data_IF_482449718906
#
_entry.id   IF_482449718906
#
_cell.length_a   1.000
_cell.length_b   1.000
_cell.length_c   1.000
_cell.angle_alpha   90.00
_cell.angle_beta   90.00
_cell.angle_gamma   90.00
#
_symmetry.space_group_name_H-M   'P 1'
#
loop_
_entity.id
_entity.type
_entity.pdbx_description
1 polymer ?
#
# COMPACT_ATOMS: atom_id res chain seq x y z
N UNK A 1 17.83 -10.87 18.16
CA UNK A 1 17.98 -10.08 16.95
C UNK A 1 17.47 -8.92 16.21
N UNK A 2 18.13 -8.14 15.55
CA UNK A 2 17.06 -7.01 15.78
C UNK A 2 16.49 -6.56 14.39
N UNK A 3 15.35 -5.76 14.44
CA UNK A 3 14.39 -5.98 13.10
C UNK A 3 14.67 -4.58 12.38
N UNK A 4 14.67 -4.49 11.33
CA UNK A 4 14.84 -3.49 10.50
C UNK A 4 13.72 -2.42 9.87
N UNK A 5 13.87 -1.24 9.79
CA UNK A 5 12.29 -0.62 9.02
C UNK A 5 13.21 -0.15 7.66
N UNK A 6 12.93 -0.99 6.62
CA UNK A 6 13.26 -0.87 5.01
C UNK A 6 12.18 0.74 4.51
N UNK A 7 13.13 1.20 3.97
CA UNK A 7 12.18 2.21 3.17
C UNK A 7 13.34 2.55 2.00
N UNK A 8 12.80 1.93 1.00
CA UNK A 8 13.74 1.56 -0.33
C UNK A 8 12.73 3.25 -1.42
N UNK A 9 12.88 4.10 -1.65
CA UNK A 9 12.18 5.09 -2.92
C UNK A 9 12.63 4.26 -3.96
N UNK A 10 11.61 4.18 -4.52
CA UNK A 10 10.68 3.73 -5.82
C UNK A 10 12.43 3.93 -6.76
N UNK A 11 12.74 2.76 -7.39
CA UNK A 11 13.88 3.03 -8.67
C UNK A 11 14.57 2.11 -9.08
N UNK A 12 14.40 1.95 -10.47
CA UNK A 12 14.08 1.06 -11.78
C UNK A 12 14.56 0.20 -11.19
N UNK A 13 14.26 -1.39 -11.97
CA UNK A 13 14.73 -2.21 -10.97
C UNK A 13 15.18 -3.37 -11.91
N UNK A 14 15.45 -4.49 -11.41
CA UNK A 14 16.51 -5.70 -12.38
C UNK A 14 15.60 -7.15 -11.78
N UNK A 15 15.26 -8.00 -12.12
CA UNK A 15 14.86 -9.71 -11.73
C UNK A 15 14.27 -9.85 -10.44
N UNK A 16 14.35 -11.07 -10.05
CA UNK A 16 13.77 -12.18 -10.74
C UNK A 16 12.91 -13.20 -9.94
N UNK A 17 11.50 -13.69 -9.97
CA UNK A 17 10.88 -14.87 -9.78
C UNK A 17 10.91 -15.60 -8.45
N UNK A 18 10.14 -16.07 -7.42
CA UNK A 18 9.13 -17.17 -7.87
C UNK A 18 7.94 -16.83 -6.93
N UNK A 19 6.88 -17.53 -7.25
CA UNK A 19 5.18 -17.68 -6.65
C UNK A 19 5.33 -18.48 -5.15
N UNK A 20 4.48 -17.93 -4.45
CA UNK A 20 3.78 -19.30 -3.76
C UNK A 20 2.53 -18.10 -2.83
N UNK A 21 1.95 -19.21 -2.02
CA UNK A 21 0.31 -19.24 -1.80
C UNK A 21 -0.62 -17.94 -0.82
N UNK A 22 -1.27 -18.03 -0.75
CA UNK A 22 -2.19 -16.90 0.07
C UNK A 22 -2.79 -17.37 1.46
N UNK A 23 -2.05 -16.73 2.88
CA UNK A 23 -2.32 -17.13 3.66
C UNK A 23 -3.50 -15.58 4.22
N UNK A 24 -4.25 -16.08 5.08
CA UNK A 24 -5.11 -15.07 5.85
C UNK A 24 -4.54 -14.36 7.40
N UNK A 25 -4.17 -12.91 6.97
CA UNK A 25 -3.61 -12.21 7.92
C UNK A 25 -3.97 -12.60 9.37
N UNK A 26 -3.57 -13.32 10.44
CA UNK A 26 -3.85 -12.60 11.83
C UNK A 26 -3.24 -11.02 12.66
N UNK A 27 -3.64 -10.79 13.32
CA UNK A 27 -3.52 -8.97 14.11
C UNK A 27 -3.16 -9.54 15.12
N UNK A 28 -1.59 -9.46 15.34
CA UNK A 28 -1.27 -9.13 16.92
C UNK A 28 -0.11 -8.18 16.95
N UNK A 29 -0.84 -7.49 17.64
CA UNK A 29 -0.41 -5.54 18.06
C UNK A 29 0.43 -5.82 19.33
N UNK A 30 1.77 -5.52 18.96
CA UNK A 30 2.42 -5.05 20.23
C UNK A 30 2.95 -3.97 20.04
N UNK A 31 2.63 -2.80 20.82
CA UNK A 31 2.80 -1.44 20.43
C UNK A 31 4.07 -0.95 20.88
N UNK A 32 5.22 -0.95 20.01
CA UNK A 32 6.85 -0.20 20.26
C UNK A 32 6.50 1.16 19.79
N UNK A 33 8.19 1.81 20.10
CA UNK A 33 8.19 3.10 20.04
C UNK A 33 8.03 3.53 18.25
N UNK A 34 8.35 2.83 17.73
CA UNK A 34 8.77 2.30 16.22
C UNK A 34 7.06 2.30 15.41
N UNK A 35 6.15 2.91 16.38
CA UNK A 35 4.34 2.27 16.09
C UNK A 35 4.27 0.80 15.99
N UNK A 36 2.83 0.59 15.20
CA UNK A 36 2.38 -0.71 15.31
C UNK A 36 2.54 -1.74 14.52
N UNK A 37 3.31 -3.02 15.17
CA UNK A 37 3.52 -4.03 14.10
C UNK A 37 2.29 -4.68 13.47
N UNK A 38 1.98 -5.40 12.12
CA UNK A 38 1.57 -6.94 12.27
C UNK A 38 2.02 -7.63 11.13
N UNK A 39 1.52 -8.82 10.57
CA UNK A 39 1.88 -9.43 9.77
C UNK A 39 1.75 -9.99 8.32
N UNK A 40 1.63 -9.72 7.42
CA UNK A 40 1.05 -10.38 6.48
C UNK A 40 1.76 -11.68 5.67
N UNK A 41 1.83 -12.67 5.51
CA UNK A 41 1.98 -14.32 5.49
C UNK A 41 3.10 -14.28 6.66
N UNK A 42 4.37 -14.81 6.20
CA UNK A 42 5.59 -14.57 7.04
C UNK A 42 6.11 -13.36 7.07
N UNK A 43 6.07 -12.48 6.34
CA UNK A 43 6.62 -11.36 6.41
C UNK A 43 5.83 -10.17 8.11
N UNK A 44 6.71 -9.67 8.18
CA UNK A 44 6.63 -8.52 9.72
C UNK A 44 6.27 -7.02 8.81
N UNK A 45 5.79 -6.30 9.47
CA UNK A 45 5.33 -4.96 9.35
C UNK A 45 5.23 -4.16 10.20
N UNK A 46 6.00 -2.69 9.83
CA UNK A 46 5.75 -1.41 10.34
C UNK A 46 4.76 -0.34 10.40
N UNK A 47 3.71 -0.12 11.11
CA UNK A 47 2.74 1.27 10.36
C UNK A 47 3.92 2.24 10.77
N UNK A 48 3.87 3.38 10.17
CA UNK A 48 4.54 4.69 10.54
C UNK A 48 3.84 5.87 11.59
N UNK A 49 4.40 5.87 12.57
CA UNK A 49 3.49 6.40 14.02
C UNK A 49 2.99 7.71 13.67
N UNK A 50 4.21 8.47 12.83
CA UNK A 50 3.48 10.07 12.59
C UNK A 50 2.68 10.32 11.10
N UNK A 51 3.42 9.66 9.82
CA UNK A 51 2.93 10.18 8.48
C UNK A 51 1.69 9.60 8.42
N UNK A 52 0.46 10.54 8.47
CA UNK A 52 -0.43 10.18 8.19
C UNK A 52 -1.20 11.07 7.02
N UNK A 53 -1.57 10.70 5.69
CA UNK A 53 -1.97 11.20 4.79
C UNK A 53 -3.41 10.79 4.79
N UNK A 54 -4.16 11.96 4.20
CA UNK A 54 -5.65 12.39 4.30
C UNK A 54 -6.29 11.56 3.13
N UNK A 55 -7.24 10.60 3.17
CA UNK A 55 -8.41 10.87 2.38
C UNK A 55 -9.14 12.02 1.77
N UNK A 56 -9.16 12.44 1.13
CA UNK A 56 -10.01 13.60 1.33
C UNK A 56 -11.77 12.88 1.64
N UNK A 57 -12.38 13.57 2.74
CA UNK A 57 -13.76 12.91 2.97
C UNK A 57 -15.10 13.29 1.72
N UNK A 58 -14.87 14.37 1.32
CA UNK A 58 -15.97 14.65 -0.03
C UNK A 58 -15.61 13.90 -0.97
N UNK A 59 -14.44 13.57 -1.55
CA UNK A 59 -13.85 13.15 -2.20
C UNK A 59 -13.80 11.21 -2.80
N UNK A 60 -14.58 10.72 -1.44
CA UNK A 60 -15.12 9.45 -1.70
C UNK A 60 -16.25 9.22 -1.75
N UNK A 61 -16.40 9.07 -3.00
CA UNK A 61 -18.02 8.28 -3.62
C UNK A 61 -18.26 7.13 -2.69
N UNK A 62 -19.34 6.85 -2.15
CA UNK A 62 -20.24 5.74 -0.89
C UNK A 62 -20.24 5.01 -2.58
N UNK A 63 -19.17 4.40 -3.20
CA UNK A 63 -19.40 3.32 -3.33
C UNK A 63 -18.86 2.02 -2.61
N UNK A 64 -20.16 1.54 -1.92
CA UNK A 64 -20.32 0.40 -0.95
C UNK A 64 -19.78 -0.58 -0.11
N UNK A 65 -20.00 -0.56 0.93
CA UNK A 65 -20.26 -1.67 2.12
C UNK A 65 -18.83 -0.81 2.73
N UNK A 66 -19.11 -0.39 4.19
CA UNK A 66 -18.55 -0.23 5.33
C UNK A 66 -17.42 -0.42 5.26
N UNK A 67 -16.21 0.73 5.11
CA UNK A 67 -15.26 0.92 4.68
C UNK A 67 -14.37 0.07 5.94
N UNK A 68 -14.05 -0.69 6.07
CA UNK A 68 -13.17 -1.15 7.23
C UNK A 68 -12.42 -0.04 7.79
N UNK A 69 -12.98 0.39 9.14
CA UNK A 69 -11.84 1.11 9.52
C UNK A 69 -10.72 1.03 9.89
N UNK A 70 -9.88 0.04 9.52
CA UNK A 70 -8.89 -0.72 9.58
C UNK A 70 -8.38 -1.66 8.25
N UNK A 71 -7.69 -1.25 7.72
CA UNK A 71 -6.90 -2.95 6.55
C UNK A 71 -5.94 -2.30 5.98
N UNK A 72 -5.20 -3.04 4.93
CA UNK A 72 -4.50 -2.98 4.21
C UNK A 72 -4.87 -2.03 2.73
N UNK A 73 -4.05 -1.18 2.40
CA UNK A 73 -4.83 -0.83 0.58
C UNK A 73 -3.27 -0.68 0.12
N UNK A 74 -3.70 -0.42 -1.69
CA UNK A 74 -2.40 -0.16 -2.48
C UNK A 74 -2.92 1.16 -2.98
N UNK A 75 -2.34 2.08 -3.21
CA UNK A 75 -3.12 3.56 -3.88
C UNK A 75 -1.73 3.39 -5.37
N UNK A 76 -2.83 3.92 -6.58
CA UNK A 76 -2.29 3.69 -7.37
C UNK A 76 -2.60 4.81 -8.11
N UNK A 77 -1.35 5.72 -8.80
CA UNK A 77 -1.60 6.79 -9.72
C UNK A 77 -2.02 6.53 -10.74
N UNK A 78 -3.45 7.19 -11.08
CA UNK A 78 -3.69 6.85 -12.23
C UNK A 78 -3.35 8.62 -13.55
N UNK A 79 -2.61 8.14 -14.25
CA UNK A 79 -1.92 9.17 -14.72
C UNK A 79 -3.37 9.98 -15.88
N UNK A 80 -3.22 11.74 -15.84
CA UNK A 80 -4.19 11.76 -16.35
C UNK A 80 -4.15 11.98 -18.18
N UNK A 81 -5.40 11.89 -18.58
CA UNK A 81 -5.17 11.82 -19.83
C UNK A 81 -5.23 13.66 -20.59
N UNK A 82 -5.51 14.46 -19.82
CA UNK A 82 -5.55 16.40 -20.11
C UNK A 82 -6.31 16.77 -18.53
N UNK A 83 -6.25 18.25 -19.03
CA UNK A 83 -7.22 19.12 -17.45
C UNK A 83 -8.55 18.34 -17.19
N UNK A 84 -9.09 18.05 -18.29
CA UNK A 84 -10.31 17.75 -18.15
C UNK A 84 -11.04 16.51 -18.47
N UNK A 85 -10.48 15.72 -19.19
CA UNK A 85 -10.58 14.27 -19.11
C UNK A 85 -10.53 13.05 -18.43
N UNK A 86 -11.83 12.18 -17.89
CA UNK A 86 -11.72 11.61 -17.44
C UNK A 86 -11.11 10.24 -17.37
N UNK A 87 -9.81 9.83 -16.45
CA UNK A 87 -9.06 8.92 -17.13
C UNK A 87 -9.86 7.35 -17.05
N UNK A 88 -9.16 6.43 -17.69
CA UNK A 88 -10.45 5.31 -17.15
C UNK A 88 -9.14 4.22 -17.04
N UNK A 89 -9.53 3.56 -15.69
CA UNK A 89 -8.61 2.53 -15.66
C UNK A 89 -9.05 0.88 -16.40
N UNK A 90 -8.50 0.46 -17.50
CA UNK A 90 -8.54 -0.50 -18.26
C UNK A 90 -7.99 -1.97 -17.55
N UNK A 91 -8.05 -3.07 -17.27
CA UNK A 91 -7.58 -4.30 -17.23
C UNK A 91 -6.13 -4.79 -17.32
N UNK A 92 -5.76 -4.13 -18.70
CA UNK A 92 -4.43 -4.32 -19.06
C UNK A 92 -3.44 -3.42 -18.41
N UNK A 93 -4.12 -2.39 -18.17
CA UNK A 93 -2.94 -1.22 -17.23
C UNK A 93 -2.97 -1.84 -15.89
N UNK A 94 -3.78 -2.33 -15.04
CA UNK A 94 -3.82 -2.49 -13.54
C UNK A 94 -3.34 -3.96 -13.65
N UNK A 95 -2.73 -4.91 -14.22
CA UNK A 95 -2.05 -6.05 -15.31
C UNK A 95 -0.56 -5.47 -15.13
N UNK A 96 0.02 -4.12 -15.97
CA UNK A 96 0.66 -4.20 -16.11
C UNK A 96 1.54 -3.28 -14.56
N UNK A 97 0.19 -2.34 -13.86
CA UNK A 97 0.82 -1.67 -12.83
C UNK A 97 1.20 -2.83 -11.54
N UNK A 98 0.62 -3.83 -11.26
CA UNK A 98 0.90 -5.00 -10.64
C UNK A 98 1.90 -5.22 -10.65
N UNK A 99 2.46 -5.72 -11.78
CA UNK A 99 3.58 -6.46 -12.08
C UNK A 99 4.58 -5.61 -11.77
N UNK A 100 4.47 -3.83 -11.82
CA UNK A 100 5.58 -3.21 -11.83
C UNK A 100 5.79 -3.43 -10.47
N UNK A 101 4.82 -3.08 -9.46
CA UNK A 101 4.83 -3.25 -8.10
C UNK A 101 5.20 -4.79 -7.94
N UNK A 102 5.15 -5.85 -7.98
CA UNK A 102 5.63 -7.25 -7.43
C UNK A 102 6.77 -7.31 -7.99
N UNK A 103 7.43 -6.77 -8.98
CA UNK A 103 9.24 -6.54 -9.06
C UNK A 103 10.09 -5.41 -8.67
N UNK A 104 9.60 -4.54 -8.15
CA UNK A 104 9.96 -3.60 -7.65
C UNK A 104 10.17 -2.53 -5.83
N UNK A 105 8.79 -2.91 -5.67
CA UNK A 105 8.55 -2.98 -3.94
C UNK A 105 8.72 -3.95 -3.60
N UNK A 106 9.97 -4.27 -2.34
CA UNK A 106 9.95 -4.72 -1.24
C UNK A 106 8.77 -5.08 -0.57
N UNK A 107 8.07 -4.10 -0.14
CA UNK A 107 7.01 -3.63 0.69
C UNK A 107 5.35 -4.51 0.14
N UNK A 108 5.58 -4.12 -1.15
CA UNK A 108 4.20 -5.09 -1.42
C UNK A 108 3.89 -6.30 -1.69
N UNK A 109 2.80 -6.82 -1.19
CA UNK A 109 1.79 -7.77 -0.64
C UNK A 109 1.03 -7.70 -1.92
N UNK A 110 0.34 -9.25 -1.86
CA UNK A 110 -1.09 -9.07 -2.81
C UNK A 110 -1.73 -8.48 -1.91
N UNK A 111 -1.74 -9.00 -0.14
CA UNK A 111 -2.93 -8.74 0.52
C UNK A 111 -3.27 -7.46 1.13
N UNK A 112 -2.23 -6.72 0.65
CA UNK A 112 -2.79 -4.71 0.15
C UNK A 112 -3.28 -4.71 -0.48
N UNK A 113 -4.21 -5.53 -1.88
CA UNK A 113 -4.91 -5.50 -2.67
C UNK A 113 -6.40 -5.21 -1.68
N UNK A 114 -6.34 -5.62 -0.70
CA UNK A 114 -7.36 -5.48 0.10
C UNK A 114 -8.52 -4.37 0.03
N UNK A 115 -7.81 -3.49 -0.07
CA UNK A 115 -8.57 -1.95 -0.67
C UNK A 115 -7.30 -1.40 -1.65
N UNK A 116 -8.02 -1.15 -2.61
CA UNK A 116 -7.05 -0.46 -4.03
C UNK A 116 -7.99 0.81 -3.99
N UNK A 117 -7.37 2.15 -3.89
CA UNK A 117 -7.09 3.57 -4.23
C UNK A 117 -6.65 4.40 -5.41
N UNK A 118 -7.62 4.65 -6.43
CA UNK A 118 -6.98 4.97 -7.79
C UNK A 118 -6.54 6.72 -7.58
N UNK A 119 -6.03 7.38 -7.52
CA UNK A 119 -5.42 8.52 -7.27
C UNK A 119 -5.75 8.93 -8.72
N UNK A 120 -6.38 9.57 -9.11
CA UNK A 120 -6.13 10.03 -10.44
C UNK A 120 -5.63 11.86 -10.40
N UNK A 121 -4.53 11.65 -11.38
CA UNK A 121 -4.11 13.20 -11.35
C UNK A 121 -4.77 14.58 -12.21
N UNK A 122 -5.91 14.25 -12.06
CA UNK A 122 -6.69 15.06 -13.04
C UNK A 122 -7.85 15.43 -11.89
N UNK A 123 -8.51 16.95 -12.01
CA UNK A 123 -9.78 17.19 -11.83
C UNK A 123 -11.14 15.80 -11.24
N UNK A 124 -11.07 15.03 -12.40
CA UNK A 124 -12.24 14.20 -12.50
C UNK A 124 -11.90 13.16 -11.58
N UNK A 125 -12.72 12.13 -11.00
CA UNK A 125 -12.12 10.69 -10.53
C UNK A 125 -12.17 10.16 -11.33
N UNK A 126 -11.44 9.25 -11.39
CA UNK A 126 -11.09 8.13 -12.75
C UNK A 126 -12.49 7.26 -12.50
N UNK A 127 -12.49 6.12 -13.86
CA UNK A 127 -13.41 5.51 -14.17
C UNK A 127 -12.63 4.37 -14.04
N UNK A 128 -13.13 2.96 -13.71
CA UNK A 128 -12.88 1.43 -13.82
C UNK A 128 -13.82 0.97 -14.25
N UNK A 129 -13.09 -0.20 -15.58
CA UNK A 129 -14.05 -0.71 -16.24
C UNK A 129 -14.64 -1.99 -15.40
N UNK A 130 -15.56 -2.85 -15.90
CA UNK A 130 -16.09 -3.70 -15.04
C UNK A 130 -15.11 -5.25 -15.04
N UNK A 131 -14.90 -5.15 -15.86
CA UNK A 131 -13.36 -6.09 -16.26
C UNK A 131 -12.44 -6.22 -14.96
N UNK A 132 -11.40 -4.91 -14.91
CA UNK A 132 -10.77 -4.45 -14.04
C UNK A 132 -11.33 -4.69 -13.16
N UNK A 133 -12.24 -4.26 -12.33
CA UNK A 133 -12.63 -4.68 -11.51
C UNK A 133 -13.33 -5.62 -10.55
N UNK A 134 -13.50 -6.71 -11.50
CA UNK A 134 -13.98 -7.90 -11.61
C UNK A 134 -12.28 -8.40 -11.43
N UNK A 135 -11.67 -8.25 -11.57
CA UNK A 135 -10.05 -8.92 -11.96
C UNK A 135 -9.58 -8.60 -10.62
N UNK A 136 -9.65 -7.17 -9.63
CA UNK A 136 -8.94 -6.93 -8.86
C UNK A 136 -10.07 -7.82 -7.83
N UNK A 137 -11.39 -7.65 -7.59
CA UNK A 137 -12.04 -9.05 -6.82
C UNK A 137 -11.68 -10.28 -6.45
N UNK A 138 -11.06 -10.92 -7.39
CA UNK A 138 -10.37 -12.03 -7.71
C UNK A 138 -9.18 -12.23 -7.13
N UNK A 139 -8.75 -10.87 -7.11
CA UNK A 139 -7.34 -11.06 -6.44
C UNK A 139 -7.04 -10.49 -4.75
N UNK A 140 -8.69 -10.14 -4.63
CA UNK A 140 -9.08 -10.43 -2.68
C UNK A 140 -9.47 -9.17 -2.35
N UNK A 141 -9.23 -7.74 -3.48
CA UNK A 141 -10.14 -6.79 -3.47
C UNK A 141 -11.46 -6.39 -2.89
N UNK A 142 -11.63 -5.90 -1.46
CA UNK A 142 -13.15 -5.65 -0.86
C UNK A 142 -13.39 -4.53 -1.01
N UNK A 143 -12.64 -3.55 -1.11
CA UNK A 143 -13.28 -2.14 -1.47
C UNK A 143 -11.99 -1.01 -2.30
N UNK A 144 -12.83 -0.51 -3.42
CA UNK A 144 -12.41 0.16 -4.44
C UNK A 144 -12.76 1.66 -4.15
N UNK A 145 -11.50 2.65 -4.39
CA UNK A 145 -11.63 3.71 -4.12
C UNK A 145 -11.08 4.89 -5.13
N UNK A 146 -12.41 5.42 -5.69
CA UNK A 146 -11.84 6.56 -6.67
C UNK A 146 -11.45 8.31 -6.34
N UNK A 147 -10.28 8.76 -6.36
CA UNK A 147 -10.08 9.79 -5.98
C UNK A 147 -9.85 10.48 -6.91
N UNK A 148 -9.94 11.74 -6.72
CA UNK A 148 -9.31 12.96 -8.04
C UNK A 148 -8.13 13.87 -7.21
N UNK A 149 -7.25 14.22 -7.64
CA UNK A 149 -6.22 15.20 -7.32
C UNK A 149 -6.01 15.26 -6.07
N UNK A 150 -5.56 14.35 -5.48
CA UNK A 150 -5.20 13.67 -4.07
C UNK A 150 -3.56 14.71 -4.19
N UNK A 151 -3.38 15.90 -3.52
CA UNK A 151 -1.93 16.44 -4.26
C UNK A 151 -1.40 15.33 -2.64
N UNK A 152 -0.14 15.18 -2.83
CA UNK A 152 0.57 14.54 -1.93
C UNK A 152 0.27 12.94 -1.15
N UNK A 153 -0.93 12.01 -1.96
CA UNK A 153 -0.68 10.60 -2.15
C UNK A 153 0.15 9.77 -2.85
N UNK A 154 1.61 9.74 -2.62
CA UNK A 154 2.16 8.61 -3.31
C UNK A 154 1.83 7.11 -3.99
N UNK A 155 2.20 6.59 -5.18
CA UNK A 155 1.74 5.25 -5.14
C UNK A 155 2.27 4.43 -4.55
N UNK A 156 1.79 3.18 -3.76
CA UNK A 156 2.36 1.91 -2.77
C UNK A 156 1.42 1.36 -2.24
N UNK A 157 1.99 0.93 -1.00
CA UNK A 157 0.89 -0.17 -0.25
C UNK A 157 1.03 0.83 1.29
N UNK A 158 -0.13 0.94 2.06
CA UNK A 158 -0.69 1.72 2.89
C UNK A 158 -1.36 0.72 4.06
N UNK A 159 -1.28 1.43 5.06
CA UNK A 159 -2.11 1.12 6.56
C UNK A 159 -3.13 1.88 6.99
N UNK A 160 -4.35 1.69 6.17
CA UNK A 160 -5.87 2.64 6.43
C UNK A 160 -6.27 2.46 7.79
N UNK A 161 -6.28 3.59 9.11
CA UNK A 161 -7.10 4.10 9.83
C UNK A 161 -7.75 4.64 9.45
N UNK A 162 -9.45 4.91 9.33
CA UNK A 162 -10.36 5.49 8.76
C UNK A 162 -10.38 6.20 7.85
N UNK A 163 -10.21 7.62 7.84
CA UNK A 163 -9.89 8.11 6.57
C UNK A 163 -8.13 8.45 6.86
N UNK A 164 -7.38 8.17 7.50
CA UNK A 164 -5.62 8.31 7.27
C UNK A 164 -5.12 7.09 6.65
N UNK A 165 -4.16 7.02 5.67
CA UNK A 165 -3.27 6.38 5.19
C UNK A 165 -2.34 6.47 6.04
N UNK A 166 -1.24 5.69 6.33
CA UNK A 166 -0.41 5.59 6.82
C UNK A 166 0.81 4.56 6.01
N UNK A 167 1.78 5.05 6.14
CA UNK A 167 2.61 4.27 5.47
C UNK A 167 3.22 3.09 6.23
N UNK A 168 3.44 2.19 5.32
CA UNK A 168 4.27 0.89 5.90
C UNK A 168 4.91 0.79 5.42
N UNK A 169 6.49 0.01 6.58
CA UNK A 169 7.79 -0.56 6.18
C UNK A 169 7.20 -2.00 6.09
N UNK A 170 8.36 -2.86 5.08
CA UNK A 170 8.49 -4.56 5.82
C UNK A 170 9.73 -4.20 6.59
N UNK A 171 9.62 -5.46 7.88
CA UNK A 171 10.65 -5.65 8.81
C UNK A 171 11.35 -6.87 7.94
N UNK A 172 12.67 -6.57 7.73
CA UNK A 172 13.80 -7.73 6.99
C UNK A 172 14.36 -7.95 8.19
N UNK A 173 15.15 -9.00 7.80
CA UNK A 173 15.85 -9.75 9.41
C UNK A 173 17.37 -9.39 8.90
N UNK A 174 18.28 -8.33 9.07
CA UNK A 174 19.50 -8.23 9.06
C UNK A 174 20.43 -9.23 9.40
N UNK A 175 20.34 -10.02 8.04
CA UNK A 175 20.76 -11.42 7.86
C UNK A 175 22.61 -10.62 7.66
N UNK A 176 22.73 -9.87 7.60
CA UNK A 176 24.10 -9.60 6.55
C UNK A 176 25.26 -8.64 7.57
N UNK A 177 24.15 -8.53 8.70
CA UNK A 177 24.46 -7.40 9.86
C UNK A 177 25.20 -6.10 9.54
N UNK A 178 24.13 -5.36 8.45
CA UNK A 178 24.62 -4.39 7.84
C UNK A 178 24.41 -3.23 8.79
N UNK A 179 23.30 -3.31 9.17
CA UNK A 179 22.79 -2.50 10.25
C UNK A 179 23.95 -2.50 12.02
N UNK A 180 24.57 -1.20 12.36
CA UNK A 180 25.23 -0.89 13.30
C UNK A 180 24.10 -0.64 14.51
N UNK A 181 24.11 -1.97 15.36
CA UNK A 181 23.47 -1.69 16.17
C UNK A 181 24.52 -1.37 17.13
N UNK A 182 24.00 0.25 17.53
CA UNK A 182 24.27 1.27 18.75
C UNK A 182 23.86 0.77 20.32
N UNK A 183 24.76 0.70 21.09
CA UNK A 183 24.47 0.83 22.32
C UNK A 183 24.54 1.92 23.46
N UNK A 184 22.74 2.07 23.97
CA UNK A 184 22.96 3.95 24.52
C UNK A 184 23.80 3.26 25.83
N UNK A 185 24.79 3.98 25.77
CA UNK A 185 25.94 4.36 27.33
C UNK A 185 24.60 4.41 27.99
N UNK A 186 24.27 3.39 29.59
CA UNK A 186 23.71 3.48 30.60
C UNK A 186 24.53 4.76 31.53
N UNK A 187 23.89 5.85 31.54
CA UNK A 187 24.33 6.24 32.70
C UNK A 187 24.28 6.00 34.25
N UNK A 188 25.21 6.52 34.13
CA UNK A 188 25.92 6.07 35.82
C UNK A 188 25.01 6.98 36.96
#
# INVERSE_FOLDING_TARGET
MAKLICRLPWSKGVGDSEHSDVGKGEEFTTGSEYGRTFKVGAALYVVAPFSCRLLPSSSIDKITRKFTRYGLATVFSVPSSGKDARSTVRLSWIQKALKDYEMVDDVFDQAFLATVVFNGGGKRKPRITPKAKQYLTKLGARGIVLCSGVADLPPGPYYMTGHQMRDVWKLEDDTYGTCMVTVAPKSK
#
